data_IF_378622208289
#
_entry.id   IF_378622208289
#
_cell.length_a   1.000
_cell.length_b   1.000
_cell.length_c   1.000
_cell.angle_alpha   90.00
_cell.angle_beta   90.00
_cell.angle_gamma   90.00
#
_symmetry.space_group_name_H-M   'P 1'
#
loop_
_entity.id
_entity.type
_entity.pdbx_description
1 polymer ?
#
# COMPACT_ATOMS: atom_id res chain seq x y z
N UNK A 1 -40.15 0.05 -15.54
CA UNK A 1 -39.18 -0.69 -16.10
C UNK A 1 -38.11 0.51 -14.64
N UNK A 2 -37.63 -0.54 -13.48
CA UNK A 2 -36.60 1.10 -13.10
C UNK A 2 -35.49 1.11 -13.86
N UNK A 3 -35.03 2.62 -13.98
CA UNK A 3 -33.71 2.69 -14.00
C UNK A 3 -32.92 2.43 -12.86
N UNK A 4 -32.07 0.99 -13.39
CA UNK A 4 -30.94 1.10 -12.33
C UNK A 4 -30.15 2.07 -12.30
N UNK A 5 -30.08 2.92 -11.27
CA UNK A 5 -28.65 4.27 -10.84
C UNK A 5 -27.67 3.28 -10.79
N UNK A 6 -26.25 3.22 -12.00
CA UNK A 6 -25.26 2.68 -11.62
C UNK A 6 -24.47 3.82 -10.77
N UNK A 7 -24.85 3.19 -9.08
CA UNK A 7 -23.58 3.81 -8.40
C UNK A 7 -22.01 3.22 -8.75
N UNK A 8 -21.09 4.14 -8.94
CA UNK A 8 -19.49 4.22 -9.43
C UNK A 8 -18.57 3.66 -8.36
N UNK A 9 -19.77 3.88 -6.77
CA UNK A 9 -19.06 3.68 -5.80
C UNK A 9 -18.81 2.58 -5.43
N UNK A 10 -19.62 1.31 -5.79
CA UNK A 10 -19.40 0.00 -5.98
C UNK A 10 -18.92 -0.84 -7.02
N UNK A 11 -18.22 -0.15 -7.79
CA UNK A 11 -17.38 -0.54 -9.18
C UNK A 11 -16.60 -0.78 -8.86
N UNK A 12 -15.76 0.22 -7.54
CA UNK A 12 -14.15 -0.10 -7.56
C UNK A 12 -14.20 -0.89 -6.87
N UNK A 13 -14.75 -1.58 -5.96
CA UNK A 13 -14.84 -2.42 -4.39
C UNK A 13 -14.50 -3.89 -4.97
N UNK A 14 -15.85 -4.21 -5.72
CA UNK A 14 -15.78 -5.60 -6.84
C UNK A 14 -14.36 -6.13 -7.22
N UNK A 15 -13.75 -5.03 -8.05
CA UNK A 15 -12.47 -4.90 -8.35
C UNK A 15 -11.39 -5.54 -7.61
N UNK A 16 -11.06 -4.27 -6.42
CA UNK A 16 -10.39 -4.24 -5.76
C UNK A 16 -9.89 -5.43 -4.57
N UNK A 17 -11.69 -6.33 -4.58
CA UNK A 17 -11.95 -7.65 -3.98
C UNK A 17 -11.40 -8.84 -4.92
N UNK A 18 -11.18 -8.64 -5.94
CA UNK A 18 -10.89 -9.46 -6.92
C UNK A 18 -9.44 -9.27 -7.00
N UNK A 19 -8.98 -8.73 -7.07
CA UNK A 19 -7.22 -8.01 -6.82
C UNK A 19 -6.61 -9.20 -5.87
N UNK A 20 -7.56 -8.63 -4.42
CA UNK A 20 -7.38 -9.28 -3.08
C UNK A 20 -7.08 -10.35 -3.53
N UNK A 21 -8.07 -11.24 -3.67
CA UNK A 21 -8.49 -12.69 -4.34
C UNK A 21 -7.60 -13.22 -5.41
N UNK A 22 -7.06 -12.27 -6.63
CA UNK A 22 -5.97 -13.20 -7.52
C UNK A 22 -4.49 -12.92 -7.11
N UNK A 23 -3.88 -11.91 -6.02
CA UNK A 23 -2.76 -11.05 -6.34
C UNK A 23 -2.33 -10.91 -4.93
N UNK A 24 -2.82 -9.57 -3.66
CA UNK A 24 -1.87 -9.20 -3.05
C UNK A 24 -2.92 -9.57 -2.11
N UNK A 25 -3.88 -9.76 -1.80
CA UNK A 25 -3.70 -10.81 -0.09
C UNK A 25 -4.12 -9.64 0.82
N UNK A 26 -4.58 -8.41 0.53
CA UNK A 26 -4.75 -7.44 1.26
C UNK A 26 -5.98 -7.32 2.48
N UNK A 27 -5.85 -8.84 3.68
CA UNK A 27 -6.91 -9.02 4.79
C UNK A 27 -6.69 -8.31 5.75
N UNK A 28 -7.50 -7.87 6.49
CA UNK A 28 -7.04 -7.36 7.81
C UNK A 28 -7.86 -8.34 8.97
N UNK A 29 -6.93 -8.73 9.57
CA UNK A 29 -7.32 -9.66 10.87
C UNK A 29 -7.34 -9.06 12.14
N UNK A 30 -8.01 -9.37 13.36
CA UNK A 30 -7.53 -9.40 14.50
C UNK A 30 -8.26 -9.84 15.29
N UNK A 31 -7.50 -11.24 15.30
CA UNK A 31 -7.66 -12.92 16.13
C UNK A 31 -6.48 -12.55 17.32
N UNK A 32 -5.95 -11.89 17.60
CA UNK A 32 -4.94 -11.16 18.43
C UNK A 32 -5.75 -10.93 19.32
N UNK A 33 -5.13 -11.11 20.44
CA UNK A 33 -6.14 -10.61 22.06
C UNK A 33 -5.85 -9.32 22.48
N UNK A 34 -4.78 -8.54 22.19
CA UNK A 34 -4.26 -6.90 22.05
C UNK A 34 -5.26 -6.61 21.07
N UNK A 35 -5.98 -6.86 20.10
CA UNK A 35 -6.28 -6.07 18.77
C UNK A 35 -7.21 -5.73 19.51
N UNK A 36 -7.95 -4.34 19.60
CA UNK A 36 -9.07 -3.44 20.43
C UNK A 36 -10.51 -4.06 19.82
N UNK A 37 -10.16 -4.59 18.08
CA UNK A 37 -12.01 -4.93 18.01
C UNK A 37 -12.03 -6.58 17.72
N UNK A 38 -12.95 -7.04 17.49
CA UNK A 38 -13.49 -8.40 17.49
C UNK A 38 -12.62 -9.04 16.86
N UNK A 39 -11.74 -10.19 17.62
CA UNK A 39 -11.62 -11.68 17.62
C UNK A 39 -12.57 -12.79 16.20
N UNK A 40 -13.27 -12.03 15.99
CA UNK A 40 -14.15 -12.91 14.77
C UNK A 40 -13.46 -12.61 13.57
N UNK A 41 -13.08 -11.44 13.31
CA UNK A 41 -11.88 -10.77 12.25
C UNK A 41 -11.20 -11.97 11.83
N UNK A 42 -10.85 -12.84 10.73
CA UNK A 42 -10.13 -14.05 11.22
C UNK A 42 -9.63 -13.80 9.35
N UNK A 43 -8.85 -14.66 8.98
CA UNK A 43 -8.04 -14.53 7.45
C UNK A 43 -9.28 -15.57 7.24
N UNK A 44 -9.79 -16.94 7.61
CA UNK A 44 -10.92 -17.53 7.27
C UNK A 44 -11.79 -16.71 6.83
N UNK A 45 -12.42 -15.51 7.45
CA UNK A 45 -13.75 -15.13 7.43
C UNK A 45 -13.36 -14.34 5.99
N UNK A 46 -12.68 -13.66 5.55
CA UNK A 46 -12.26 -12.51 4.30
C UNK A 46 -12.32 -13.95 3.37
N UNK A 47 -11.35 -14.64 2.95
CA UNK A 47 -10.95 -15.47 1.85
C UNK A 47 -11.70 -16.41 1.61
N UNK A 48 -13.35 -16.65 2.94
CA UNK A 48 -14.26 -17.18 2.34
C UNK A 48 -15.10 -16.82 0.96
N UNK A 49 -14.63 -15.28 0.82
CA UNK A 49 -15.59 -14.74 -0.49
C UNK A 49 -14.89 -15.12 -1.89
N UNK A 50 -13.54 -15.16 -1.77
CA UNK A 50 -12.89 -15.22 -2.88
C UNK A 50 -13.63 -16.11 -3.54
N UNK A 51 -14.30 -17.72 -3.34
CA UNK A 51 -14.76 -18.83 -4.03
C UNK A 51 -16.37 -18.33 -4.19
N UNK A 52 -17.03 -17.43 -3.42
CA UNK A 52 -18.36 -16.96 -3.45
C UNK A 52 -18.29 -16.35 -4.59
N UNK A 53 -17.76 -15.14 -4.68
CA UNK A 53 -18.21 -14.02 -5.50
C UNK A 53 -17.24 -14.50 -6.80
N UNK A 54 -15.88 -14.89 -6.94
CA UNK A 54 -15.52 -15.41 -8.02
C UNK A 54 -14.99 -16.76 -8.68
N UNK A 55 -15.38 -17.58 -7.86
CA UNK A 55 -14.95 -19.08 -8.02
C UNK A 55 -13.35 -19.09 -8.06
N UNK A 56 -12.60 -18.21 -6.91
CA UNK A 56 -11.09 -18.46 -6.63
C UNK A 56 -11.12 -19.48 -5.37
N UNK A 57 -10.86 -20.44 -5.20
CA UNK A 57 -10.15 -21.11 -4.25
C UNK A 57 -9.43 -20.55 -3.43
N UNK A 58 -9.54 -20.42 -2.24
CA UNK A 58 -8.59 -19.91 -1.15
C UNK A 58 -7.68 -20.49 -1.06
N UNK A 59 -7.27 -21.60 -1.32
CA UNK A 59 -6.22 -22.53 -1.21
C UNK A 59 -5.13 -21.88 -2.59
N UNK A 60 -5.46 -21.41 -3.58
CA UNK A 60 -4.51 -20.67 -4.04
C UNK A 60 -3.84 -19.46 -4.12
N UNK A 61 -4.90 -18.92 -2.50
CA UNK A 61 -4.19 -17.71 -2.55
C UNK A 61 -2.58 -17.72 -2.15
N UNK A 62 -1.99 -18.50 -1.74
CA UNK A 62 -0.68 -18.33 -0.99
C UNK A 62 0.03 -18.08 -1.91
N UNK A 63 0.17 -19.45 -3.05
CA UNK A 63 0.68 -19.50 -4.65
C UNK A 63 0.89 -17.96 -4.95
N UNK A 64 -0.38 -17.42 -5.64
CA UNK A 64 -0.77 -16.66 -5.97
C UNK A 64 -0.15 -15.02 -5.77
N UNK A 65 -0.11 -14.60 -3.98
CA UNK A 65 0.50 -13.88 -3.69
C UNK A 65 2.14 -14.17 -3.67
N UNK A 66 2.67 -15.22 -3.36
CA UNK A 66 4.22 -15.62 -3.51
C UNK A 66 4.65 -15.18 -5.03
N UNK A 67 3.63 -15.42 -5.74
CA UNK A 67 3.73 -15.09 -7.89
C UNK A 67 4.07 -13.36 -7.54
N UNK A 68 3.24 -12.57 -7.20
CA UNK A 68 2.95 -11.29 -7.03
C UNK A 68 4.12 -10.49 -5.94
N UNK A 69 4.97 -11.20 -5.36
CA UNK A 69 5.69 -10.59 -4.57
C UNK A 69 7.03 -11.08 -5.35
N UNK A 70 7.50 -12.04 -5.73
CA UNK A 70 8.03 -12.61 -6.80
C UNK A 70 8.74 -11.52 -7.83
N UNK A 71 7.17 -11.39 -8.23
CA UNK A 71 7.47 -10.85 -9.85
C UNK A 71 7.55 -8.83 -9.69
N UNK A 72 7.39 -8.68 -8.71
CA UNK A 72 7.13 -7.26 -8.07
C UNK A 72 8.91 -6.60 -7.32
N UNK A 73 8.96 -8.08 -6.61
CA UNK A 73 10.44 -7.95 -5.68
C UNK A 73 9.93 -7.87 -4.31
N UNK A 74 8.70 -7.52 -3.90
CA UNK A 74 7.93 -7.76 -2.28
C UNK A 74 8.78 -6.17 -1.94
N UNK A 75 9.27 -6.59 -0.71
CA UNK A 75 9.84 -5.29 0.19
C UNK A 75 10.98 -5.22 0.27
N UNK A 76 11.44 -5.87 -0.98
CA UNK A 76 13.48 -5.77 -1.61
C UNK A 76 12.91 -5.45 -3.48
N UNK A 77 12.16 -4.69 -3.88
CA UNK A 77 12.24 -4.05 -5.12
C UNK A 77 12.89 -3.81 -6.24
N UNK A 78 13.46 -4.23 -7.01
CA UNK A 78 14.68 -3.80 -7.79
C UNK A 78 14.51 -2.73 -9.09
N UNK A 79 14.29 -1.62 -8.72
CA UNK A 79 13.52 -0.63 -9.28
C UNK A 79 14.70 0.59 -8.58
N UNK A 80 14.50 1.51 -9.94
CA UNK A 80 15.34 2.28 -9.87
C UNK A 80 14.38 3.88 -9.80
N UNK A 81 14.89 5.03 -9.21
CA UNK A 81 13.99 6.07 -9.16
C UNK A 81 12.95 6.06 -8.45
N UNK A 82 13.32 5.30 -7.74
CA UNK A 82 11.61 5.15 -6.81
C UNK A 82 12.26 5.77 -5.21
N UNK A 83 10.69 6.70 -4.85
CA UNK A 83 10.89 6.75 -3.62
C UNK A 83 9.41 6.84 -2.72
N UNK A 84 9.81 6.05 -2.00
CA UNK A 84 8.54 5.32 -1.03
C UNK A 84 8.59 6.09 0.26
N UNK A 85 7.39 6.73 0.52
CA UNK A 85 6.85 7.43 1.57
C UNK A 85 6.23 6.82 2.31
N UNK A 86 6.48 7.24 3.78
CA UNK A 86 5.53 6.08 4.65
C UNK A 86 5.09 7.59 5.46
N UNK A 87 3.89 6.95 6.03
CA UNK A 87 3.76 7.50 7.29
C UNK A 87 3.86 6.58 8.38
N UNK A 88 4.41 7.14 10.01
CA UNK A 88 4.64 6.54 11.04
C UNK A 88 3.49 5.65 12.02
N UNK A 89 2.21 6.06 11.89
CA UNK A 89 0.76 5.88 12.36
C UNK A 89 -0.04 5.07 10.98
N UNK A 90 0.78 4.93 9.49
CA UNK A 90 -0.33 4.20 8.95
C UNK A 90 0.02 2.73 8.84
N UNK A 91 -0.96 1.88 8.93
CA UNK A 91 -1.03 0.66 9.37
C UNK A 91 -0.47 0.18 7.70
N UNK A 92 -0.35 0.69 6.71
CA UNK A 92 -0.34 0.01 5.26
C UNK A 92 1.28 0.17 4.92
N UNK A 93 2.09 1.04 6.01
CA UNK A 93 3.77 1.15 5.53
C UNK A 93 3.67 -0.60 6.28
N UNK A 94 3.64 -1.52 6.29
CA UNK A 94 4.40 -2.49 6.82
C UNK A 94 3.60 -2.84 5.12
N UNK A 95 3.11 -2.90 4.01
CA UNK A 95 2.93 -3.69 2.71
C UNK A 95 4.37 -2.61 1.97
N UNK A 96 4.98 -1.86 2.33
CA UNK A 96 6.10 -0.79 2.03
C UNK A 96 7.41 -0.86 2.25
N UNK A 97 8.38 -0.26 1.52
CA UNK A 97 9.45 -0.23 1.76
C UNK A 97 9.94 0.76 2.96
N UNK A 98 10.00 0.17 3.79
CA UNK A 98 10.58 1.14 5.15
C UNK A 98 11.80 1.70 5.30
N UNK A 99 12.99 0.39 5.52
CA UNK A 99 14.67 0.73 5.48
C UNK A 99 14.77 1.31 3.66
N UNK A 100 15.80 2.32 4.27
CA UNK A 100 16.95 1.77 3.20
C UNK A 100 17.68 0.48 3.33
N UNK A 101 17.34 -0.52 2.28
CA UNK A 101 18.62 -2.09 2.45
C UNK A 101 19.10 -1.93 0.94
N UNK A 102 19.66 -0.36 0.56
CA UNK A 102 20.56 -0.59 -0.67
C UNK A 102 21.93 -0.61 -0.03
N UNK A 103 22.09 -1.43 0.59
CA UNK A 103 23.96 -1.94 0.46
C UNK A 103 23.80 -2.13 -0.93
N UNK A 104 24.40 -1.02 -1.97
CA UNK A 104 24.86 -0.97 -3.01
C UNK A 104 24.56 0.18 -4.03
N UNK A 105 23.82 1.05 -3.38
CA UNK A 105 23.83 2.55 -4.86
C UNK A 105 22.26 2.39 -5.42
N UNK A 106 21.53 1.43 -5.61
CA UNK A 106 20.54 1.43 -6.49
C UNK A 106 19.49 2.18 -5.59
N UNK A 107 19.02 3.80 -5.94
CA UNK A 107 18.33 5.00 -6.11
C UNK A 107 16.70 4.45 -5.79
N UNK A 108 16.81 3.31 -4.63
CA UNK A 108 15.34 3.35 -3.97
C UNK A 108 15.31 4.19 -2.48
N UNK A 109 15.13 4.98 -2.57
CA UNK A 109 15.13 6.41 -1.04
C UNK A 109 13.80 6.30 -0.21
N UNK A 110 14.03 5.78 0.71
CA UNK A 110 12.86 5.95 2.09
C UNK A 110 12.61 7.14 2.37
N UNK A 111 11.57 8.03 2.94
CA UNK A 111 11.23 8.69 3.48
C UNK A 111 9.88 8.77 4.60
N UNK A 112 10.90 8.20 5.78
CA UNK A 112 9.90 8.22 7.07
C UNK A 112 9.28 9.71 7.48
N UNK A 113 7.90 9.44 8.42
CA UNK A 113 6.82 10.48 8.46
C UNK A 113 6.47 10.29 9.50
N UNK A 114 7.04 10.20 11.06
CA UNK A 114 6.92 9.68 12.46
C UNK A 114 5.56 9.35 12.70
N UNK A 115 4.71 10.78 12.27
CA UNK A 115 3.82 11.27 12.97
C UNK A 115 2.53 11.66 12.04
N UNK A 116 2.32 11.27 10.96
CA UNK A 116 1.44 11.28 9.95
C UNK A 116 0.50 9.90 9.72
N UNK A 117 -0.53 9.78 8.84
CA UNK A 117 -1.25 8.57 8.62
C UNK A 117 -0.85 8.59 7.12
N UNK A 118 -1.83 8.14 6.37
CA UNK A 118 -1.81 7.22 4.97
C UNK A 118 -1.76 8.88 4.44
N UNK A 119 -1.12 8.26 3.37
CA UNK A 119 -0.25 9.38 2.11
C UNK A 119 -0.49 10.94 2.50
N UNK A 120 -0.42 11.48 3.89
CA UNK A 120 -0.26 12.71 4.34
C UNK A 120 0.07 13.78 3.34
N UNK A 121 1.60 13.05 3.07
CA UNK A 121 2.45 13.73 2.04
C UNK A 121 1.91 14.43 0.59
N UNK A 122 0.64 13.67 0.30
CA UNK A 122 0.22 14.06 -1.15
C UNK A 122 -1.11 14.93 -0.83
N UNK A 123 -1.39 14.99 0.17
CA UNK A 123 -3.00 16.05 0.92
C UNK A 123 -2.18 17.59 0.40
N UNK A 124 -3.44 18.38 0.37
CA UNK A 124 -3.24 19.88 0.10
C UNK A 124 -2.75 20.14 1.35
N UNK A 125 -2.26 21.27 1.29
CA UNK A 125 -1.40 21.32 2.30
C UNK A 125 -2.25 22.65 3.17
N UNK A 126 -2.10 22.32 4.55
CA UNK A 126 -2.65 23.14 5.49
C UNK A 126 -1.62 23.97 6.69
N UNK A 127 -2.56 24.95 7.12
CA UNK A 127 -1.38 25.67 8.28
C UNK A 127 -1.01 24.97 9.57
N UNK A 128 -2.11 24.02 9.55
CA UNK A 128 -1.70 23.50 10.37
C UNK A 128 -1.12 22.06 10.43
N UNK A 129 -0.26 21.78 8.94
CA UNK A 129 0.68 20.59 9.06
C UNK A 129 1.66 20.94 10.02
N UNK A 130 2.00 19.36 10.40
CA UNK A 130 3.29 19.39 11.14
C UNK A 130 5.07 19.75 10.70
N UNK A 131 5.86 20.11 11.39
CA UNK A 131 7.10 20.01 10.87
C UNK A 131 7.51 18.85 10.39
N UNK A 132 7.97 17.56 10.61
CA UNK A 132 7.86 16.26 10.30
C UNK A 132 7.25 16.34 8.20
N UNK A 133 6.24 16.46 8.09
CA UNK A 133 5.59 16.32 7.22
C UNK A 133 5.92 17.68 6.23
N UNK A 134 5.93 19.18 6.29
CA UNK A 134 6.30 19.66 5.44
C UNK A 134 7.68 19.71 5.12
N UNK A 135 8.77 19.33 6.11
CA UNK A 135 9.93 18.56 5.97
C UNK A 135 10.22 17.52 4.66
N UNK A 136 9.29 16.59 4.88
CA UNK A 136 9.04 15.47 3.83
C UNK A 136 9.03 15.98 2.40
N UNK A 137 7.79 16.91 2.61
CA UNK A 137 7.30 17.19 1.42
C UNK A 137 8.46 18.28 0.18
N UNK A 138 9.33 19.39 1.31
CA UNK A 138 10.58 19.45 0.57
C UNK A 138 11.51 18.53 0.20
N UNK A 139 11.55 17.57 0.79
CA UNK A 139 12.90 16.72 0.71
C UNK A 139 11.70 15.29 -0.61
N UNK A 140 10.70 15.52 -0.89
CA UNK A 140 10.03 14.75 -1.87
C UNK A 140 10.60 15.61 -2.95
N UNK A 141 10.33 16.88 -2.81
CA UNK A 141 10.37 17.79 -3.91
C UNK A 141 11.67 17.73 -5.08
N UNK A 142 12.84 18.03 -3.54
CA UNK A 142 13.85 18.09 -3.87
C UNK A 142 14.76 16.79 -4.78
N UNK A 143 14.16 15.56 -4.40
CA UNK A 143 14.43 14.58 -5.19
C UNK A 143 13.76 14.49 -6.30
N UNK A 144 12.51 14.94 -6.71
CA UNK A 144 11.86 14.97 -8.21
C UNK A 144 12.83 16.07 -8.97
N UNK A 145 13.37 17.14 -7.98
CA UNK A 145 13.98 17.90 -8.95
C UNK A 145 15.54 17.20 -8.93
N UNK A 146 16.33 16.32 -8.31
CA UNK A 146 17.39 15.61 -9.00
C UNK A 146 17.31 14.65 -9.65
N UNK A 147 16.14 13.92 -9.92
CA UNK A 147 15.62 12.84 -10.92
C UNK A 147 15.05 13.90 -12.30
N UNK A 148 14.66 14.74 -12.01
CA UNK A 148 15.05 15.66 -13.82
C UNK A 148 15.92 16.63 -14.06
N UNK A 149 17.25 16.60 -13.46
CA UNK A 149 18.60 17.56 -13.50
C UNK A 149 19.63 16.53 -14.09
N UNK A 150 19.15 15.42 -13.61
CA UNK A 150 20.08 13.98 -14.42
C UNK A 150 19.71 13.29 -15.61
N UNK A 151 18.03 14.14 -16.01
CA UNK A 151 17.56 13.37 -17.65
C UNK A 151 18.00 14.08 -18.32
N UNK A 152 18.60 15.57 -18.24
CA UNK A 152 18.83 16.64 -18.84
C UNK A 152 20.36 16.53 -19.35
N UNK A 153 21.28 15.91 -18.96
CA UNK A 153 22.65 15.42 -19.13
C UNK A 153 22.98 14.30 -19.83
#
# INVERSE_FOLDING_TARGET
>A
MGTVQYNEEGVAERQWTYQTCTEFGFYQTCEDATCPFSGMLTLQIDTKLCPKLFGISQHSLPARIAFTNTYYGGDNPHMHRILYVNGGIDPWKELSVVEDRTKGGQEAQTIFIQDTAHCADMMSRRVTDRWSLRKARQQTISMIIIYKTYNML
#
